data_IF_461518819339
#
_entry.id   IF_461518819339
#
_cell.length_a   1.000
_cell.length_b   1.000
_cell.length_c   1.000
_cell.angle_alpha   90.00
_cell.angle_beta   90.00
_cell.angle_gamma   90.00
#
_symmetry.space_group_name_H-M   'P 1'
#
loop_
_entity.id
_entity.type
_entity.pdbx_description
1 polymer ?
#
# COMPACT_ATOMS: atom_id res chain seq x y z
N UNK A 1 9.74 -24.52 1.91
CA UNK A 1 9.05 -24.32 2.63
C UNK A 1 8.33 -22.61 3.15
N UNK A 2 9.02 -21.65 2.52
CA UNK A 2 7.96 -20.47 2.69
C UNK A 2 6.98 -20.65 1.45
N UNK A 3 6.80 -20.96 0.76
CA UNK A 3 5.96 -21.26 -0.89
C UNK A 3 5.01 -22.50 -0.13
N UNK A 4 5.64 -23.44 0.63
CA UNK A 4 4.06 -24.13 1.23
C UNK A 4 3.46 -23.56 1.64
N UNK A 5 3.93 -22.73 3.10
CA UNK A 5 3.04 -21.99 4.02
C UNK A 5 1.83 -20.56 3.69
N UNK A 6 2.59 -20.40 2.18
CA UNK A 6 1.71 -19.41 1.48
C UNK A 6 0.63 -20.25 0.81
N UNK A 7 0.71 -20.93 0.68
CA UNK A 7 -0.21 -21.92 -0.35
C UNK A 7 -1.26 -22.24 0.71
N UNK A 8 -0.81 -22.89 1.92
CA UNK A 8 -1.92 -23.32 2.99
C UNK A 8 -2.32 -21.99 3.31
N UNK A 9 -2.43 -20.64 3.72
CA UNK A 9 -2.99 -19.40 3.73
C UNK A 9 -3.33 -19.25 2.76
N UNK A 10 -2.99 -19.05 1.72
CA UNK A 10 -3.95 -18.86 -0.04
C UNK A 10 -5.15 -19.49 -0.28
N UNK A 11 -4.69 -20.98 0.13
CA UNK A 11 -6.31 -21.97 0.48
C UNK A 11 -7.12 -21.57 1.62
N UNK A 12 -6.37 -21.15 2.59
CA UNK A 12 -7.54 -20.83 3.90
C UNK A 12 -8.33 -19.92 3.72
N UNK A 13 -7.48 -18.49 3.35
CA UNK A 13 -8.38 -16.87 3.40
C UNK A 13 -8.60 -16.87 1.68
N UNK A 14 -7.93 -16.76 0.87
CA UNK A 14 -8.12 -16.61 -0.06
C UNK A 14 -7.88 -14.74 -0.79
N UNK A 15 -7.40 -14.23 -0.07
CA UNK A 15 -6.78 -13.13 0.21
C UNK A 15 -5.83 -12.38 -0.19
N UNK A 16 -4.68 -13.24 -0.55
CA UNK A 16 -3.58 -12.78 -1.25
C UNK A 16 -3.47 -12.17 -2.52
N UNK A 17 -2.06 -11.32 -2.93
CA UNK A 17 -2.19 -10.76 -3.86
C UNK A 17 -0.48 -11.08 -4.07
N UNK A 18 -0.27 -12.12 -5.25
CA UNK A 18 1.00 -11.67 -5.60
C UNK A 18 1.35 -11.41 -6.92
N UNK A 19 2.71 -11.28 -7.34
CA UNK A 19 3.41 -10.80 -8.43
C UNK A 19 4.78 -11.10 -8.46
N UNK A 20 5.48 -11.37 -9.63
CA UNK A 20 6.42 -11.62 -9.82
C UNK A 20 8.12 -10.41 -9.79
N UNK A 21 8.10 -9.97 -8.61
CA UNK A 21 9.28 -9.31 -8.19
C UNK A 21 9.28 -9.37 -6.67
N UNK A 22 11.08 -8.84 -6.64
CA UNK A 22 11.68 -9.17 -5.60
C UNK A 22 11.01 -8.06 -4.37
N UNK A 23 10.24 -8.83 -3.10
CA UNK A 23 9.67 -7.60 -2.08
C UNK A 23 10.83 -7.26 -1.36
N UNK A 24 11.19 -6.15 -1.46
CA UNK A 24 11.88 -5.21 -0.69
C UNK A 24 11.74 -3.88 -0.24
N UNK A 25 12.53 -2.98 0.42
CA UNK A 25 11.93 -1.69 0.60
C UNK A 25 12.27 -0.97 -0.48
N UNK A 26 13.30 -0.95 -1.53
CA UNK A 26 12.84 -0.49 -2.67
C UNK A 26 12.40 -0.90 -3.61
N UNK A 27 11.63 -2.32 -3.86
CA UNK A 27 10.49 -2.63 -4.80
C UNK A 27 8.75 -2.09 -4.18
N UNK A 28 8.72 -1.18 -3.09
CA UNK A 28 7.57 -1.07 -2.53
C UNK A 28 6.64 -0.24 -3.74
N UNK A 29 7.75 0.79 -4.16
CA UNK A 29 7.08 1.35 -5.77
C UNK A 29 6.51 0.19 -6.51
N UNK A 30 6.54 -0.50 -6.73
CA UNK A 30 6.44 -2.12 -7.61
C UNK A 30 5.28 -2.21 -7.12
N UNK A 31 5.30 -3.15 -5.59
CA UNK A 31 3.78 -3.29 -5.08
C UNK A 31 2.62 -2.23 -4.66
N UNK A 32 3.44 -0.51 -4.66
CA UNK A 32 2.26 0.19 -4.58
C UNK A 32 1.64 0.35 -6.35
N UNK A 33 2.38 -0.21 -7.53
CA UNK A 33 1.72 -0.51 -8.31
C UNK A 33 1.08 -1.66 -9.03
N UNK A 34 1.34 -2.36 -8.25
CA UNK A 34 0.46 -4.19 -8.53
C UNK A 34 -1.01 -3.69 -7.98
N UNK A 35 -0.71 -2.96 -6.71
CA UNK A 35 -2.39 -2.83 -5.90
C UNK A 35 -3.28 -1.76 -7.00
N UNK A 36 -2.85 -0.76 -7.31
CA UNK A 36 -3.22 0.17 -8.23
C UNK A 36 -4.06 -0.66 -9.57
N UNK A 37 -3.07 -1.49 -9.95
CA UNK A 37 -3.25 -1.97 -11.11
C UNK A 37 -4.54 -3.22 -11.09
N UNK A 38 -4.14 -3.80 -9.77
CA UNK A 38 -5.06 -5.21 -8.95
C UNK A 38 -6.62 -4.55 -9.23
N UNK A 39 -6.99 -3.55 -8.27
CA UNK A 39 -7.96 -2.81 -7.88
C UNK A 39 -8.50 -1.67 -9.46
N UNK A 40 -7.92 -1.23 -9.79
CA UNK A 40 -8.48 -1.00 -11.70
C UNK A 40 -9.24 -1.86 -12.17
N UNK A 41 -8.50 -2.92 -11.95
CA UNK A 41 -8.84 -4.16 -12.83
C UNK A 41 -10.48 -4.95 -12.48
N UNK A 42 -10.22 -5.06 -11.17
CA UNK A 42 -11.10 -6.19 -10.10
C UNK A 42 -11.86 -5.73 -9.35
N UNK A 43 -11.89 -3.60 -8.84
CA UNK A 43 -12.99 -3.51 -8.17
C UNK A 43 -13.56 -2.00 -8.97
N UNK A 44 -13.62 -1.77 -9.89
CA UNK A 44 -14.20 -0.43 -11.31
C UNK A 44 -15.08 0.22 -9.98
N UNK A 45 -15.63 -0.75 -9.02
CA UNK A 45 -16.78 0.44 -8.59
C UNK A 45 -16.46 0.77 -6.91
N UNK A 46 -15.47 0.59 -6.79
CA UNK A 46 -14.72 0.96 -5.31
C UNK A 46 -14.89 2.23 -4.97
N UNK A 47 -15.52 2.91 -3.84
CA UNK A 47 -15.77 4.33 -3.46
C UNK A 47 -14.53 4.74 -2.98
N UNK A 48 -13.87 3.90 -2.50
CA UNK A 48 -12.40 4.55 -2.21
C UNK A 48 -11.33 3.75 -1.84
N UNK A 49 -10.51 3.66 -2.10
CA UNK A 49 -9.18 2.42 -1.76
C UNK A 49 -8.57 3.07 -0.52
N UNK A 50 -8.02 2.12 0.44
CA UNK A 50 -6.91 2.02 1.27
C UNK A 50 -5.59 1.67 0.93
N UNK A 51 -4.35 1.88 1.13
CA UNK A 51 -3.63 1.48 1.29
C UNK A 51 -3.02 1.74 2.49
N UNK A 52 -2.71 0.39 3.47
CA UNK A 52 -1.93 0.80 4.87
C UNK A 52 -0.84 -0.32 4.55
N UNK A 53 -0.15 0.07 6.44
CA UNK A 53 0.82 -1.47 6.15
C UNK A 53 0.45 -2.13 7.24
N UNK A 54 1.46 -3.93 7.40
CA UNK A 54 1.07 -4.40 8.40
C UNK A 54 1.10 -4.30 9.89
N UNK A 55 1.41 -3.25 10.21
CA UNK A 55 1.96 -2.23 11.50
C UNK A 55 1.54 -1.25 11.97
N UNK A 56 0.22 -1.21 11.42
CA UNK A 56 -0.76 0.03 11.86
C UNK A 56 -1.96 -0.27 11.85
N UNK A 57 -2.82 0.40 13.13
CA UNK A 57 -3.83 0.57 14.05
C UNK A 57 -4.89 0.97 12.60
N UNK A 58 -6.04 0.74 12.17
CA UNK A 58 -6.89 1.40 11.52
C UNK A 58 -8.33 0.87 12.12
N UNK A 59 -8.72 2.38 13.01
CA UNK A 59 -10.06 2.85 13.41
C UNK A 59 -11.11 2.96 11.94
N UNK A 60 -11.42 1.57 11.57
CA UNK A 60 -12.60 1.51 10.89
C UNK A 60 -13.62 2.45 10.88
N UNK A 61 -14.46 2.58 11.82
CA UNK A 61 -16.03 3.14 11.93
C UNK A 61 -15.48 4.61 12.30
N UNK A 62 -14.47 5.06 12.91
CA UNK A 62 -14.43 6.27 12.30
C UNK A 62 -14.14 7.29 11.04
N UNK A 63 -13.08 5.91 10.23
CA UNK A 63 -13.12 6.49 9.16
C UNK A 63 -14.66 5.81 8.01
N UNK A 64 -15.31 5.05 8.50
CA UNK A 64 -16.37 5.36 7.89
C UNK A 64 -17.28 6.22 8.13
N UNK A 65 -17.53 6.73 9.24
CA UNK A 65 -17.93 8.06 9.44
C UNK A 65 -17.13 9.28 8.77
N UNK A 66 -15.87 9.44 8.93
CA UNK A 66 -15.02 10.26 7.70
C UNK A 66 -15.60 10.34 6.13
N UNK A 67 -15.27 8.87 6.02
CA UNK A 67 -16.14 9.01 4.28
C UNK A 67 -17.49 8.72 3.51
N UNK A 68 -18.38 10.08 4.64
CA UNK A 68 -19.79 9.80 4.40
C UNK A 68 -19.55 11.61 4.42
N UNK A 69 -20.22 12.05 3.55
CA UNK A 69 -20.83 12.04 2.43
C UNK A 69 -20.08 11.76 1.34
N UNK A 70 -19.99 10.96 -0.23
CA UNK A 70 -18.83 10.31 -0.71
C UNK A 70 -18.40 11.30 -1.58
N UNK A 71 -17.12 11.69 -1.43
CA UNK A 71 -16.65 12.60 -1.87
C UNK A 71 -15.15 12.31 -3.53
N UNK A 72 -15.48 12.88 -4.26
CA UNK A 72 -14.78 12.57 -5.42
C UNK A 72 -13.53 13.24 -5.45
N UNK A 73 -12.37 13.04 -6.34
CA UNK A 73 -11.42 13.59 -6.15
C UNK A 73 -10.17 13.33 -4.90
N UNK A 74 -10.58 12.25 -3.71
CA UNK A 74 -10.12 12.89 -2.50
C UNK A 74 -9.16 11.96 -2.30
N UNK A 75 -7.91 12.33 -1.51
CA UNK A 75 -6.36 11.66 -1.40
C UNK A 75 -6.41 12.74 -0.12
N UNK A 76 -6.27 11.52 1.18
CA UNK A 76 -6.04 11.73 2.37
C UNK A 76 -5.08 11.11 3.06
N UNK A 77 -4.60 11.70 3.97
CA UNK A 77 -3.35 10.95 4.75
C UNK A 77 -2.50 12.03 5.40
N UNK A 78 -1.47 11.52 6.07
CA UNK A 78 -0.45 12.45 6.69
C UNK A 78 0.92 13.19 5.21
N UNK A 79 0.67 14.41 5.12
CA UNK A 79 1.05 14.74 3.97
C UNK A 79 2.87 15.31 4.18
N UNK A 80 3.96 15.12 3.87
CA UNK A 80 5.07 15.70 3.87
C UNK A 80 5.12 16.33 2.80
N UNK A 81 4.85 18.12 3.28
CA UNK A 81 4.99 19.49 2.48
C UNK A 81 6.56 19.57 2.69
N UNK A 82 6.76 20.30 1.21
CA UNK A 82 8.36 20.71 1.31
C UNK A 82 9.46 20.16 1.72
N UNK A 83 9.36 18.97 1.44
CA UNK A 83 10.61 17.94 1.26
C UNK A 83 11.40 17.74 0.12
N UNK A 84 12.19 16.91 0.39
CA UNK A 84 13.27 16.44 -0.87
C UNK A 84 13.95 15.20 -0.22
N UNK A 85 14.89 14.88 -1.57
CA UNK A 85 15.41 13.55 -0.92
C UNK A 85 16.26 13.51 -0.15
N UNK A 86 16.67 12.74 0.99
CA UNK A 86 17.42 12.71 2.09
C UNK A 86 18.72 12.23 1.73
N UNK A 87 19.89 13.26 1.66
CA UNK A 87 21.25 12.84 0.82
C UNK A 87 22.42 12.38 2.25
N UNK A 88 21.65 12.30 3.62
CA UNK A 88 22.92 11.92 4.45
C UNK A 88 22.27 9.95 4.66
N UNK A 89 23.50 9.29 4.55
CA UNK A 89 23.93 8.11 4.61
C UNK A 89 23.33 7.02 5.70
N UNK A 90 23.52 8.39 6.77
CA UNK A 90 22.97 7.66 7.90
C UNK A 90 21.69 7.23 8.32
N UNK A 91 20.68 7.90 7.02
CA UNK A 91 19.08 7.81 7.19
C UNK A 91 18.96 6.73 5.81
N UNK A 92 17.84 5.68 7.06
CA UNK A 92 16.95 4.69 6.33
C UNK A 92 17.13 5.12 5.00
N UNK A 93 16.47 5.92 4.49
CA UNK A 93 15.67 6.64 2.84
C UNK A 93 16.77 7.37 2.77
N UNK A 94 18.32 7.12 2.49
CA UNK A 94 18.85 7.81 1.66
C UNK A 94 18.92 7.65 0.37
N UNK A 95 19.16 8.63 -0.74
CA UNK A 95 19.05 8.75 -2.07
C UNK A 95 20.46 9.52 -2.21
N UNK A 96 21.54 9.03 -3.18
CA UNK A 96 22.28 9.42 -3.78
C UNK A 96 22.10 10.82 -4.71
N UNK A 97 22.93 11.80 -4.94
CA UNK A 97 23.05 12.73 -6.32
C UNK A 97 23.46 11.41 -6.97
N UNK A 98 22.62 12.17 -8.53
CA UNK A 98 23.39 11.41 -9.90
C UNK A 98 24.68 11.87 -10.25
#
# INVERSE_FOLDING_TARGET
ELRAVLQEEDELHGDLLQQDFLDTYNNLTLKTLMGLEWVSRFCPNASYVMKADSDVFLNLEYLAGLLRPLRTGLLMGHVYRRTGPLRNRAYKWFVPRE
#
